data_IF_529411044826
#
_entry.id   IF_529411044826
#
_cell.length_a   1.000
_cell.length_b   1.000
_cell.length_c   1.000
_cell.angle_alpha   90.00
_cell.angle_beta   90.00
_cell.angle_gamma   90.00
#
_symmetry.space_group_name_H-M   'P 1'
#
loop_
_entity.id
_entity.type
_entity.pdbx_description
1 polymer ?
#
# COMPACT_ATOMS: atom_id res chain seq x y z
N UNK A 1 19.10 -13.70 -18.83
CA UNK A 1 19.04 -13.47 -16.95
C UNK A 1 17.59 -12.08 -16.95
N UNK A 2 16.02 -12.81 -17.06
CA UNK A 2 14.84 -12.38 -17.03
C UNK A 2 14.98 -11.09 -16.06
N UNK A 3 15.15 -9.82 -16.86
CA UNK A 3 14.87 -8.42 -15.70
C UNK A 3 13.25 -8.76 -15.52
N UNK A 4 13.12 -9.07 -14.25
CA UNK A 4 12.25 -9.27 -13.32
C UNK A 4 11.67 -7.87 -13.20
N UNK A 5 10.83 -6.94 -14.40
CA UNK A 5 10.27 -5.71 -14.25
C UNK A 5 9.55 -5.78 -13.03
N UNK A 6 10.54 -5.53 -12.29
CA UNK A 6 9.42 -4.90 -11.00
C UNK A 6 8.77 -3.28 -11.46
N UNK A 7 7.09 -4.35 -11.66
CA UNK A 7 5.89 -3.52 -11.96
C UNK A 7 5.43 -2.67 -10.42
N UNK A 8 6.21 -1.14 -10.75
CA UNK A 8 6.10 -0.53 -9.62
C UNK A 8 4.37 -0.47 -9.29
N UNK A 9 3.61 -0.72 -9.89
CA UNK A 9 2.15 -1.29 -10.04
C UNK A 9 1.86 -2.28 -9.40
N UNK A 10 2.96 -3.80 -9.41
CA UNK A 10 2.38 -4.26 -9.10
C UNK A 10 2.85 -4.77 -7.39
N UNK A 11 4.24 -4.00 -7.16
CA UNK A 11 4.02 -3.74 -6.02
C UNK A 11 3.08 -2.34 -4.81
N UNK A 12 2.94 -1.27 -5.84
CA UNK A 12 1.45 -0.95 -5.09
C UNK A 12 0.40 -1.13 -4.84
N UNK A 13 -0.06 -1.88 -5.97
CA UNK A 13 -1.23 -3.38 -5.75
C UNK A 13 -1.13 -4.06 -4.34
N UNK A 14 0.38 -4.59 -4.36
CA UNK A 14 0.11 -5.71 -2.96
C UNK A 14 0.29 -4.56 -1.99
N UNK A 15 1.01 -3.20 -1.70
CA UNK A 15 0.54 -2.59 -0.67
C UNK A 15 -0.50 -2.39 -0.41
N UNK A 16 -1.48 -2.02 -1.49
CA UNK A 16 -2.98 -1.39 -1.15
C UNK A 16 -4.22 -2.90 -1.03
N UNK A 17 -3.31 -3.95 -1.15
CA UNK A 17 -4.12 -5.02 -0.37
C UNK A 17 -3.68 -5.01 0.53
N UNK A 18 -2.67 -4.73 1.56
CA UNK A 18 -2.59 -4.73 2.64
C UNK A 18 -2.59 -3.75 3.57
N UNK A 19 -2.91 -2.52 2.90
CA UNK A 19 -3.39 -1.37 3.91
C UNK A 19 -4.91 -1.94 3.75
N UNK A 20 -5.54 -2.60 2.52
CA UNK A 20 -7.37 -2.68 2.93
C UNK A 20 -7.18 -3.72 3.94
N UNK A 21 -6.65 -4.95 3.94
CA UNK A 21 -6.43 -6.12 5.31
C UNK A 21 -6.35 -5.45 6.32
N UNK A 22 -5.19 -4.58 6.42
CA UNK A 22 -4.72 -3.55 8.02
C UNK A 22 -6.56 -3.27 8.32
N UNK A 23 -6.75 -2.18 7.36
CA UNK A 23 -8.29 -1.43 7.24
C UNK A 23 -9.22 -2.36 8.00
N UNK A 24 -9.62 -3.81 7.41
CA UNK A 24 -10.75 -4.81 8.06
C UNK A 24 -10.39 -5.15 9.06
N UNK A 25 -8.80 -5.29 9.36
CA UNK A 25 -8.41 -5.62 10.70
C UNK A 25 -8.34 -4.42 11.77
N UNK A 26 -8.53 -3.15 11.52
CA UNK A 26 -8.79 -2.44 12.02
C UNK A 26 -10.45 -2.17 12.66
N UNK A 27 -10.99 -2.24 11.90
CA UNK A 27 -12.33 -1.94 12.08
C UNK A 27 -12.98 -3.07 13.12
N UNK A 28 -12.88 -4.39 12.71
CA UNK A 28 -12.91 -5.45 13.13
C UNK A 28 -12.55 -5.45 14.78
N UNK A 29 -11.52 -4.89 15.01
CA UNK A 29 -11.20 -4.64 16.58
C UNK A 29 -11.67 -3.40 17.15
N UNK A 30 -11.67 -2.72 16.28
CA UNK A 30 -12.82 -1.07 16.70
C UNK A 30 -14.07 -1.57 16.93
N UNK A 31 -14.88 -2.72 16.24
CA UNK A 31 -16.06 -3.48 16.41
C UNK A 31 -16.15 -4.09 17.61
N UNK A 32 -14.72 -5.27 18.36
CA UNK A 32 -14.67 -5.96 19.60
C UNK A 32 -14.06 -4.99 20.51
N UNK A 33 -14.16 -3.15 20.35
CA UNK A 33 -13.94 -2.13 21.33
C UNK A 33 -13.01 -2.28 21.86
N UNK A 34 -11.79 -2.70 21.02
CA UNK A 34 -10.19 -2.73 20.77
C UNK A 34 -9.77 -1.51 19.90
N UNK A 35 -10.14 -0.52 20.58
CA UNK A 35 -9.44 0.65 19.92
C UNK A 35 -7.88 0.68 19.93
N UNK A 36 -7.50 0.54 20.88
CA UNK A 36 -5.75 0.67 20.83
C UNK A 36 -5.11 -0.21 19.53
N UNK A 37 -5.69 -1.27 19.22
CA UNK A 37 -5.44 -2.16 18.35
C UNK A 37 -6.03 -1.64 16.89
N UNK A 38 -7.38 -1.17 17.03
CA UNK A 38 -7.77 -0.26 15.97
C UNK A 38 -6.94 0.58 15.19
N UNK A 39 -6.61 1.83 16.22
CA UNK A 39 -5.46 2.75 15.94
C UNK A 39 -4.13 1.86 15.29
N UNK A 40 -3.46 1.03 15.39
CA UNK A 40 -2.43 0.36 15.42
C UNK A 40 -2.52 -0.04 13.91
N UNK A 41 -3.87 -0.77 13.19
CA UNK A 41 -3.82 -1.50 12.24
C UNK A 41 -4.51 -0.42 11.16
N UNK A 42 -4.94 0.62 11.67
CA UNK A 42 -5.40 1.89 10.82
C UNK A 42 -3.86 2.69 10.80
N UNK A 43 -2.73 2.50 11.52
CA UNK A 43 -1.64 3.52 11.32
C UNK A 43 -1.00 2.97 10.05
N UNK A 44 -1.21 0.60 10.10
CA UNK A 44 -0.10 0.34 9.49
C UNK A 44 -0.81 0.06 8.23
N UNK A 45 -1.77 0.60 7.80
CA UNK A 45 -2.67 0.85 6.70
C UNK A 45 -2.07 2.15 6.28
N UNK A 46 -2.33 3.20 6.95
CA UNK A 46 -1.79 4.45 6.94
C UNK A 46 -0.38 4.30 5.83
N UNK A 47 0.70 3.54 6.41
CA UNK A 47 2.06 3.35 5.85
C UNK A 47 2.18 2.89 4.56
N UNK A 48 1.46 1.68 4.51
CA UNK A 48 1.12 1.00 3.66
C UNK A 48 0.53 1.87 2.32
N UNK A 49 -0.04 2.76 2.69
CA UNK A 49 -0.90 3.52 1.18
C UNK A 49 0.21 4.55 0.66
N UNK A 50 0.95 5.35 1.96
CA UNK A 50 2.34 5.92 1.57
C UNK A 50 2.98 5.39 0.95
N UNK A 51 3.69 3.93 1.28
CA UNK A 51 4.36 3.02 0.01
C UNK A 51 3.90 2.94 -1.27
N UNK A 52 2.72 3.10 -1.55
CA UNK A 52 1.93 2.07 -2.99
C UNK A 52 2.13 3.44 -3.91
N UNK A 53 2.16 4.78 -2.56
CA UNK A 53 1.39 5.90 -3.22
C UNK A 53 3.06 6.51 -3.61
N UNK A 54 4.25 5.50 -3.26
CA UNK A 54 5.36 6.33 -3.61
C UNK A 54 5.93 5.47 -4.98
N UNK A 55 5.17 4.13 -5.10
CA UNK A 55 5.77 3.26 -6.15
C UNK A 55 4.82 3.88 -7.07
N UNK A 56 4.14 4.18 -6.87
CA UNK A 56 2.50 4.59 -8.23
C UNK A 56 3.22 5.97 -8.76
N UNK A 57 3.86 6.99 -7.90
CA UNK A 57 4.33 8.00 -8.52
C UNK A 57 5.84 7.19 -9.16
N UNK A 58 6.57 6.73 -8.87
CA UNK A 58 8.44 6.01 -9.54
C UNK A 58 7.80 5.39 -10.57
N UNK A 59 6.27 4.75 -11.14
CA UNK A 59 6.09 3.83 -11.98
C UNK A 59 5.58 5.64 -13.08
N UNK A 60 4.69 6.57 -12.48
CA UNK A 60 4.48 7.39 -13.47
C UNK A 60 5.38 8.08 -13.93
N UNK A 61 6.85 8.59 -13.19
CA UNK A 61 7.95 9.10 -13.60
C UNK A 61 8.91 8.07 -14.75
N UNK A 62 9.06 6.89 -14.53
CA UNK A 62 9.37 6.12 -15.23
C UNK A 62 8.65 5.97 -16.25
N UNK A 63 7.59 6.20 -16.73
CA UNK A 63 6.48 5.77 -18.04
C UNK A 63 6.66 7.76 -18.35
N UNK A 64 6.82 8.83 -17.62
CA UNK A 64 6.78 10.03 -18.33
C UNK A 64 8.07 10.32 -18.65
N UNK A 65 9.43 10.04 -18.23
CA UNK A 65 10.42 10.10 -18.98
C UNK A 65 10.72 8.47 -20.49
N UNK A 66 9.76 8.17 -20.63
CA UNK A 66 9.86 7.30 -21.98
C UNK A 66 9.43 8.07 -23.05
N UNK A 67 8.73 9.03 -22.59
CA UNK A 67 7.86 9.53 -23.80
C UNK A 67 8.79 11.15 -24.13
N UNK A 68 10.03 11.50 -24.11
CA UNK A 68 10.88 12.06 -24.67
C UNK A 68 11.55 11.74 -25.49
#
# INVERSE_FOLDING_TARGET
MATTKHSHHEEAATHHEEAAKSHRAAHKEHSDGNDEKAAHHAHKASGHHAAAGEHAKEASKKHATKHK
#
